data_IF_503030424142
#
_entry.id   IF_503030424142
#
_cell.length_a   1.000
_cell.length_b   1.000
_cell.length_c   1.000
_cell.angle_alpha   90.00
_cell.angle_beta   90.00
_cell.angle_gamma   90.00
#
_symmetry.space_group_name_H-M   'P 1'
#
loop_
_entity.id
_entity.type
_entity.pdbx_description
1 polymer ?
#
# COMPACT_ATOMS: atom_id res chain seq x y z
N UNK A 1 -10.33 -10.09 -1.41
CA UNK A 1 -10.96 -9.27 -0.91
C UNK A 1 -10.65 -8.38 -2.45
N UNK A 2 -11.91 -7.04 -2.47
CA UNK A 2 -11.34 -5.79 -3.43
C UNK A 2 -11.01 -4.84 -2.42
N UNK A 3 -9.97 -3.94 -3.05
CA UNK A 3 -10.13 -2.69 -1.77
C UNK A 3 -10.62 -2.08 -1.20
N UNK A 4 -11.59 -1.99 -1.99
CA UNK A 4 -12.83 -0.50 -1.59
C UNK A 4 -13.47 -1.81 -0.27
N UNK A 5 -13.73 -2.78 -0.43
CA UNK A 5 -14.13 -3.54 0.78
C UNK A 5 -13.42 -4.00 1.86
N UNK A 6 -11.84 -3.84 1.29
CA UNK A 6 -11.15 -3.44 2.27
C UNK A 6 -10.97 -2.08 3.18
N UNK A 7 -10.83 -1.33 2.62
CA UNK A 7 -11.49 0.12 3.02
C UNK A 7 -12.67 0.35 3.67
N UNK A 8 -13.60 -0.04 3.58
CA UNK A 8 -15.02 -0.06 4.36
C UNK A 8 -14.73 -1.11 5.98
N UNK A 9 -13.97 -2.04 5.68
CA UNK A 9 -13.94 -2.74 7.39
C UNK A 9 -13.04 -2.42 7.78
N UNK A 10 -11.79 -1.63 7.16
CA UNK A 10 -10.75 -0.69 7.99
C UNK A 10 -11.42 0.21 8.71
N UNK A 11 -12.03 1.00 8.25
CA UNK A 11 -13.05 2.03 8.46
C UNK A 11 -13.83 1.87 9.75
N UNK A 12 -14.55 0.41 9.61
CA UNK A 12 -14.95 0.49 11.28
C UNK A 12 -15.90 1.37 11.76
N UNK A 13 -16.54 2.04 11.02
CA UNK A 13 -17.42 3.45 11.12
C UNK A 13 -16.60 4.73 11.57
N UNK A 14 -15.30 5.01 11.32
CA UNK A 14 -14.87 5.86 11.96
C UNK A 14 -14.63 6.67 10.21
N UNK A 15 -14.85 7.88 10.49
CA UNK A 15 -15.00 9.23 9.04
C UNK A 15 -13.04 8.93 8.65
N UNK A 16 -12.96 9.29 7.09
CA UNK A 16 -12.14 9.27 6.58
C UNK A 16 -10.96 10.28 7.30
N UNK A 17 -11.56 10.92 7.14
CA UNK A 17 -10.95 12.12 7.71
C UNK A 17 -9.81 11.90 9.14
N UNK A 18 -10.45 11.10 9.55
CA UNK A 18 -9.66 10.75 10.70
C UNK A 18 -8.36 9.80 11.24
N UNK A 19 -8.45 9.32 10.04
CA UNK A 19 -7.55 8.03 9.80
C UNK A 19 -5.68 8.12 9.58
N UNK A 20 -5.36 8.07 10.55
CA UNK A 20 -3.70 8.16 10.41
C UNK A 20 -3.00 7.28 9.75
N UNK A 21 -3.59 6.01 10.26
CA UNK A 21 -3.13 4.82 9.24
C UNK A 21 -3.65 4.04 8.38
N UNK A 22 -3.28 3.60 7.19
CA UNK A 22 -4.52 2.58 6.68
C UNK A 22 -3.63 0.83 5.77
N UNK A 23 -3.79 -0.05 6.28
CA UNK A 23 -3.37 -0.88 5.48
C UNK A 23 -4.37 -1.81 4.62
N UNK A 24 -3.84 -1.73 3.64
CA UNK A 24 -4.41 -2.74 2.31
C UNK A 24 -3.99 -3.70 1.87
N UNK A 25 -2.76 -4.38 2.70
CA UNK A 25 -2.29 -5.31 2.22
C UNK A 25 -3.04 -6.60 1.79
N UNK A 26 -2.54 -7.59 0.27
CA UNK A 26 -3.15 -8.54 0.28
C UNK A 26 -4.49 -8.44 0.11
N UNK A 27 -5.30 -7.47 -0.41
CA UNK A 27 -6.25 -6.85 -1.26
C UNK A 27 -6.28 -7.02 -2.69
N UNK A 28 -6.94 -6.86 -3.37
CA UNK A 28 -7.57 -7.10 -4.90
C UNK A 28 -7.37 -5.46 -5.74
N UNK A 29 -6.41 -4.97 -6.12
CA UNK A 29 -7.11 -4.04 -6.99
C UNK A 29 -7.18 -4.02 -8.64
N UNK A 30 -8.47 -3.15 -9.12
CA UNK A 30 -8.78 -3.80 -10.29
C UNK A 30 -7.88 -3.10 -11.45
N UNK A 31 -7.85 -3.54 -12.22
CA UNK A 31 -6.73 -3.22 -13.65
C UNK A 31 -5.12 -2.63 -13.17
N UNK A 32 -5.12 -2.95 -11.65
CA UNK A 32 -3.39 -2.34 -11.62
C UNK A 32 -3.61 -1.33 -10.62
N UNK A 33 -4.74 -0.31 -10.41
CA UNK A 33 -5.39 0.61 -10.25
C UNK A 33 -5.48 1.09 -8.74
N UNK A 34 -5.16 1.64 -8.32
CA UNK A 34 -5.66 2.33 -6.82
C UNK A 34 -7.19 2.77 -6.66
N UNK A 35 -8.00 2.00 -5.53
CA UNK A 35 -9.48 2.49 -5.58
C UNK A 35 -10.24 2.68 -4.51
N UNK A 36 -10.94 3.44 -4.14
CA UNK A 36 -11.63 3.91 -3.28
C UNK A 36 -11.35 4.89 -2.00
N UNK A 37 -9.96 4.46 -2.52
CA UNK A 37 -9.29 6.11 -1.91
C UNK A 37 -9.67 7.72 -2.52
N UNK A 38 -9.48 8.49 -1.88
CA UNK A 38 -10.49 10.03 -1.82
C UNK A 38 -9.09 11.05 -1.46
N UNK A 39 -9.49 11.81 -1.69
CA UNK A 39 -8.91 13.35 -1.06
C UNK A 39 -9.74 13.80 0.24
N UNK A 40 -10.54 12.90 0.90
CA UNK A 40 -11.36 12.92 2.30
C UNK A 40 -10.23 12.12 3.53
N UNK A 41 -8.99 11.71 2.96
CA UNK A 41 -8.14 11.23 3.93
C UNK A 41 -6.91 11.82 4.32
N UNK A 42 -7.71 13.33 4.88
CA UNK A 42 -7.25 13.98 5.13
C UNK A 42 -5.42 14.53 6.32
N UNK A 43 -5.78 13.66 7.46
CA UNK A 43 -4.96 12.77 8.14
C UNK A 43 -3.78 11.75 8.16
N UNK A 44 -4.02 11.48 6.91
CA UNK A 44 -3.61 9.80 7.04
C UNK A 44 -1.95 10.00 6.64
N UNK A 45 -1.26 9.60 7.27
CA UNK A 45 0.68 9.32 7.58
C UNK A 45 0.94 7.67 7.22
N UNK A 46 0.32 7.37 7.18
CA UNK A 46 0.83 5.98 6.74
C UNK A 46 0.00 5.25 5.75
N UNK A 47 0.31 4.69 4.77
CA UNK A 47 -0.42 3.58 3.59
C UNK A 47 0.39 2.82 3.27
N UNK A 48 -0.03 1.57 3.56
CA UNK A 48 0.42 -0.10 3.15
C UNK A 48 -0.72 -0.56 2.05
N UNK A 49 0.09 -0.98 0.75
CA UNK A 49 -0.42 -1.46 -0.43
C UNK A 49 0.14 -2.36 -0.90
N UNK A 50 0.54 -3.54 -0.14
CA UNK A 50 1.40 -4.90 -0.26
C UNK A 50 0.68 -5.86 -0.94
N UNK A 51 2.17 -6.24 -2.13
CA UNK A 51 1.32 -7.45 -2.71
C UNK A 51 -0.71 -7.29 -3.28
N UNK A 52 -0.81 -5.90 -3.96
CA UNK A 52 -2.36 -5.86 -4.11
C UNK A 52 -2.42 -6.13 -5.70
N UNK A 53 -1.10 -6.04 -6.57
CA UNK A 53 -1.65 -6.56 -8.13
C UNK A 53 -1.10 -4.72 -8.32
N UNK A 54 -0.61 -3.85 -7.84
CA UNK A 54 -0.62 -2.35 -8.75
C UNK A 54 -0.20 -1.99 -9.82
N UNK A 55 -0.13 -2.13 -10.66
CA UNK A 55 1.06 -1.40 -11.89
C UNK A 55 1.59 0.05 -11.49
N UNK A 56 0.52 1.33 -11.27
CA UNK A 56 0.93 2.45 -11.65
C UNK A 56 0.21 2.92 -10.19
N UNK A 57 0.78 3.87 -9.96
CA UNK A 57 0.30 4.54 -8.47
C UNK A 57 -0.50 6.24 -9.08
N UNK A 58 -1.29 6.30 -10.63
CA UNK A 58 -1.22 7.44 -10.91
C UNK A 58 -3.05 7.89 -10.27
N UNK A 59 -3.29 6.69 -9.86
CA UNK A 59 -5.13 6.86 -8.95
C UNK A 59 -4.59 7.32 -7.29
N UNK A 60 -3.39 8.06 -7.00
CA UNK A 60 -3.55 8.54 -5.79
C UNK A 60 -4.22 9.68 -5.38
N UNK A 61 -5.21 9.76 -4.65
CA UNK A 61 -5.78 11.30 -4.12
C UNK A 61 -4.40 11.97 -3.68
N UNK A 62 -4.45 13.24 -3.48
CA UNK A 62 -4.08 14.05 -2.10
C UNK A 62 -3.66 13.75 -1.31
N UNK A 63 -2.64 13.37 -1.31
CA UNK A 63 -2.38 12.70 0.86
C UNK A 63 -1.66 13.94 1.35
N UNK A 64 -1.64 14.99 1.45
CA UNK A 64 -0.04 15.85 1.96
C UNK A 64 0.12 15.57 3.09
N UNK A 65 -0.41 14.84 4.48
CA UNK A 65 0.22 14.41 5.56
C UNK A 65 0.63 13.22 5.71
N UNK A 66 0.71 12.45 3.83
CA UNK A 66 1.34 11.10 4.55
C UNK A 66 2.73 11.11 4.09
N UNK A 67 3.43 10.32 5.11
CA UNK A 67 5.01 10.40 5.70
C UNK A 67 5.35 9.11 5.12
N UNK A 68 4.79 7.79 4.94
CA UNK A 68 5.08 6.76 4.64
C UNK A 68 4.11 6.08 3.87
N UNK A 69 4.82 5.42 2.64
CA UNK A 69 4.16 4.70 1.74
C UNK A 69 4.73 3.23 1.38
N UNK A 70 3.91 2.09 1.55
CA UNK A 70 4.33 0.78 1.46
C UNK A 70 3.85 0.57 0.24
N UNK A 71 4.50 0.24 -1.24
CA UNK A 71 4.33 -0.47 -2.29
C UNK A 71 4.91 -1.91 -2.70
N UNK A 72 5.44 -2.62 -1.52
CA UNK A 72 5.88 -3.68 -1.99
C UNK A 72 5.34 -5.11 -2.58
N UNK A 73 6.07 -5.46 -3.67
CA UNK A 73 5.46 -6.37 -3.80
C UNK A 73 4.45 -6.82 -4.89
N UNK A 74 4.56 -5.35 -5.81
CA UNK A 74 3.88 -4.86 -6.76
C UNK A 74 4.31 -5.25 -8.15
N UNK A 75 3.73 -4.51 -9.07
CA UNK A 75 3.99 -4.31 -11.02
C UNK A 75 4.44 -3.10 -11.10
N UNK A 76 4.88 -2.69 -9.94
CA UNK A 76 5.04 -0.91 -10.74
C UNK A 76 6.60 -0.86 -11.21
N UNK A 77 6.08 0.00 -12.62
CA UNK A 77 7.32 0.31 -13.74
C UNK A 77 7.94 1.86 -13.92
N UNK A 78 7.15 2.25 -13.46
CA UNK A 78 6.89 4.28 -14.00
C UNK A 78 5.67 4.58 -12.98
N UNK A 79 5.72 6.11 -13.98
CA UNK A 79 5.01 6.87 -13.17
C UNK A 79 4.86 7.61 -11.59
N UNK A 80 6.11 7.00 -11.15
CA UNK A 80 6.55 8.02 -10.17
C UNK A 80 6.45 9.61 -9.80
N UNK A 81 6.60 10.42 -10.92
CA UNK A 81 6.29 12.06 -10.80
C UNK A 81 5.12 12.58 -10.17
N UNK A 82 4.06 11.11 -10.11
CA UNK A 82 2.60 11.55 -9.64
C UNK A 82 2.81 11.58 -8.03
N UNK A 83 3.86 11.01 -7.12
CA UNK A 83 3.84 11.02 -6.14
C UNK A 83 4.48 12.93 -5.47
N UNK A 84 5.68 13.35 -6.37
CA UNK A 84 5.31 14.47 -5.72
C UNK A 84 4.21 15.49 -5.98
N UNK A 85 3.39 15.24 -6.53
CA UNK A 85 2.02 15.57 -6.89
C UNK A 85 0.79 15.79 -5.64
N UNK A 86 1.24 14.06 -5.15
CA UNK A 86 0.25 13.70 -4.50
C UNK A 86 0.71 13.85 -3.00
N UNK A 87 1.67 13.14 -2.47
CA UNK A 87 2.63 13.23 -1.33
C UNK A 87 3.94 14.08 -1.19
N UNK A 88 3.65 15.10 -1.18
CA UNK A 88 4.56 15.86 -1.32
C UNK A 88 5.22 15.78 0.47
N UNK A 89 5.04 15.51 1.13
CA UNK A 89 5.90 15.29 2.45
C UNK A 89 5.87 13.66 2.50
N UNK A 90 6.07 13.06 1.72
CA UNK A 90 6.60 11.93 1.83
C UNK A 90 8.07 11.59 2.42
N UNK A 91 8.02 10.80 3.57
CA UNK A 91 9.88 10.59 3.74
C UNK A 91 10.61 9.47 4.00
N UNK A 92 9.56 8.27 3.84
CA UNK A 92 9.91 6.66 3.41
C UNK A 92 8.96 5.99 2.28
N UNK A 93 9.40 5.41 1.62
CA UNK A 93 8.64 4.90 0.27
C UNK A 93 9.63 3.83 0.33
N UNK A 94 8.69 2.48 -0.22
CA UNK A 94 9.15 1.00 -0.32
C UNK A 94 8.38 1.09 -1.64
N UNK A 95 9.26 0.36 -2.77
CA UNK A 95 8.95 0.24 -3.86
C UNK A 95 10.06 -1.36 -3.66
N UNK A 96 10.23 -2.20 -3.18
CA UNK A 96 10.54 -3.66 -3.27
C UNK A 96 9.87 -5.01 -3.99
N UNK A 97 10.37 -5.27 -4.37
CA UNK A 97 9.59 -6.19 -5.34
C UNK A 97 9.23 -5.95 -6.43
N UNK A 98 9.06 -4.53 -7.12
CA UNK A 98 8.42 -3.95 -8.12
C UNK A 98 9.42 -4.24 -9.13
N UNK A 99 8.56 -3.95 -10.29
CA UNK A 99 9.46 -3.70 -11.98
C UNK A 99 10.31 -2.47 -12.05
N UNK A 100 10.95 -1.77 -11.29
CA UNK A 100 11.96 -0.78 -11.47
C UNK A 100 12.89 -1.15 -12.03
N UNK A 101 13.37 -0.75 -13.13
CA UNK A 101 14.27 -1.59 -14.22
C UNK A 101 16.02 -0.19 -14.26
N UNK A 102 15.64 0.70 -14.67
CA UNK A 102 16.87 2.00 -14.89
C UNK A 102 16.38 2.39 -13.67
N UNK A 103 17.68 3.66 -13.76
CA UNK A 103 17.54 4.81 -12.54
C UNK A 103 16.28 5.49 -13.18
N UNK A 104 15.83 6.08 -14.33
CA UNK A 104 15.29 6.97 -15.22
C UNK A 104 14.39 6.66 -14.32
N UNK A 105 13.45 6.02 -13.62
CA UNK A 105 12.17 6.09 -13.59
C UNK A 105 12.32 6.17 -11.86
N UNK A 106 13.43 6.35 -11.50
CA UNK A 106 13.32 6.92 -9.95
C UNK A 106 13.47 8.21 -10.16
N UNK A 107 14.43 8.57 -11.08
CA UNK A 107 14.44 10.15 -10.95
C UNK A 107 13.43 11.06 -10.77
N UNK A 108 12.35 10.62 -11.37
CA UNK A 108 10.88 11.93 -10.77
C UNK A 108 10.80 11.99 -9.38
N UNK A 109 11.51 11.29 -8.36
CA UNK A 109 11.18 11.45 -7.08
C UNK A 109 12.89 12.27 -6.55
N UNK A 110 13.51 12.90 -7.19
CA UNK A 110 14.41 14.04 -7.14
C UNK A 110 13.38 14.87 -6.36
N UNK A 111 12.07 15.41 -6.63
CA UNK A 111 10.77 16.21 -6.67
C UNK A 111 10.90 15.98 -4.94
N UNK A 112 10.86 14.78 -4.05
CA UNK A 112 10.53 14.67 -3.49
C UNK A 112 11.57 15.17 -2.06
N UNK A 113 11.13 16.62 -2.09
CA UNK A 113 12.33 16.60 -0.86
C UNK A 113 12.78 16.31 0.03
N UNK A 114 11.33 16.07 1.19
CA UNK A 114 11.76 15.60 2.37
C UNK A 114 11.65 13.61 2.31
N UNK A 115 12.42 13.21 0.98
CA UNK A 115 12.05 11.98 1.34
C UNK A 115 13.26 11.19 1.83
N UNK A 116 13.96 11.03 2.80
CA UNK A 116 14.85 10.24 3.31
C UNK A 116 15.29 9.09 3.08
N UNK A 117 14.11 8.04 3.22
CA UNK A 117 14.16 6.68 3.26
C UNK A 117 13.51 5.84 1.92
N UNK A 118 14.22 5.39 1.24
CA UNK A 118 14.22 4.35 -0.13
C UNK A 118 14.41 3.09 -0.45
N UNK A 119 13.46 2.40 -0.55
CA UNK A 119 14.07 0.82 -0.05
C UNK A 119 13.51 -0.02 -1.99
N UNK A 120 14.34 -0.11 -2.78
CA UNK A 120 14.03 -0.94 -3.87
C UNK A 120 14.71 -1.89 -4.11
N UNK A 121 15.09 -2.52 -3.32
CA UNK A 121 15.28 -4.36 -2.84
C UNK A 121 14.65 -4.96 -3.74
N UNK A 122 15.07 -6.18 -4.84
CA UNK A 122 14.36 -7.00 -5.06
C UNK A 122 13.96 -6.46 -6.57
N UNK A 123 14.12 -5.17 -6.91
CA UNK A 123 14.15 -4.91 -8.14
C UNK A 123 15.01 -5.22 -9.46
N UNK A 124 14.52 -4.93 -10.39
CA UNK A 124 16.01 -5.24 -11.46
C UNK A 124 16.82 -4.34 -11.84
N UNK A 125 16.47 -3.00 -11.11
CA UNK A 125 17.54 -1.55 -11.29
C UNK A 125 18.69 -1.60 -10.08
N UNK A 126 18.73 -2.65 -8.85
CA UNK A 126 19.59 -3.32 -7.67
C UNK A 126 20.70 -3.93 -8.53
N UNK A 127 20.70 -4.59 -10.07
CA UNK A 127 21.56 -5.40 -10.42
C UNK A 127 22.65 -4.76 -11.89
N UNK A 128 21.92 -3.48 -11.22
CA UNK A 128 23.37 -2.27 -12.01
C UNK A 128 24.63 -2.07 -11.41
N UNK A 129 25.64 -2.14 -11.92
CA UNK A 129 26.85 -1.20 -11.42
C UNK A 129 26.87 -0.11 -10.38
N UNK A 130 27.25 -0.36 -9.50
CA UNK A 130 27.22 1.00 -8.99
C UNK A 130 26.10 1.93 -8.47
N UNK A 131 25.18 0.80 -8.73
CA UNK A 131 23.86 1.07 -8.24
C UNK A 131 23.39 1.87 -6.82
N UNK A 132 24.12 1.57 -5.26
CA UNK A 132 23.70 2.19 -4.68
C UNK A 132 24.84 3.36 -4.61
N UNK A 133 25.66 4.04 -5.16
CA UNK A 133 26.32 5.23 -5.38
C UNK A 133 25.47 5.87 -6.45
N UNK A 134 24.73 5.75 -7.40
CA UNK A 134 24.40 6.49 -8.77
C UNK A 134 22.97 7.18 -7.96
N UNK A 135 22.50 5.96 -7.11
CA UNK A 135 20.93 6.27 -6.57
C UNK A 135 21.44 7.65 -5.89
N UNK A 136 22.40 7.12 -4.66
CA UNK A 136 22.59 8.73 -3.62
C UNK A 136 22.90 10.00 -4.89
N UNK A 137 24.01 9.79 -5.54
CA UNK A 137 24.08 10.71 -6.85
C UNK A 137 22.91 11.14 -7.41
N UNK A 138 22.02 10.74 -7.73
CA UNK A 138 20.75 11.15 -8.42
C UNK A 138 19.33 11.87 -7.21
N UNK A 139 19.79 11.46 -6.24
CA UNK A 139 18.69 11.45 -5.05
C UNK A 139 19.73 12.01 -3.55
N UNK A 140 20.17 13.24 -4.01
CA UNK A 140 20.88 13.91 -2.98
C UNK A 140 20.23 14.21 -1.76
N UNK A 141 19.22 14.14 -1.39
CA UNK A 141 18.23 14.36 0.01
C UNK A 141 18.17 12.98 0.60
N UNK A 142 18.49 11.66 0.02
CA UNK A 142 18.36 10.54 0.80
C UNK A 142 19.08 9.99 1.46
N UNK A 143 18.87 9.51 3.04
CA UNK A 143 19.58 9.18 3.61
C UNK A 143 20.14 7.54 3.68
N UNK A 144 18.81 7.12 3.89
CA UNK A 144 18.78 5.56 3.57
C UNK A 144 18.51 4.87 2.48
N UNK A 145 19.04 3.97 2.15
CA UNK A 145 18.75 3.34 0.41
C UNK A 145 19.12 1.49 1.16
N UNK A 146 18.00 0.82 0.78
CA UNK A 146 17.77 -0.50 0.93
C UNK A 146 17.76 -0.80 2.57
N UNK A 147 17.47 0.30 3.55
CA UNK A 147 17.85 -0.21 4.71
C UNK A 147 19.23 0.35 5.76
N UNK A 148 20.26 0.78 4.56
CA UNK A 148 21.61 1.35 4.63
C UNK A 148 21.72 2.63 4.28
N UNK A 149 22.78 3.29 5.22
CA UNK A 149 23.21 5.01 4.77
C UNK A 149 24.54 4.44 3.62
N UNK A 150 24.84 5.59 3.41
CA UNK A 150 25.95 5.88 2.24
C UNK A 150 27.38 5.25 2.82
N UNK A 151 27.32 4.61 4.36
CA UNK A 151 28.42 4.80 5.04
C UNK A 151 28.22 2.90 5.53
N UNK A 152 27.20 2.41 4.78
CA UNK A 152 26.45 0.87 5.11
C UNK A 152 26.46 1.27 7.19
N UNK A 153 25.64 1.79 7.35
CA UNK A 153 25.05 1.95 8.67
C UNK A 153 23.48 1.68 8.30
N UNK A 154 23.18 0.62 9.00
CA UNK A 154 21.63 0.49 9.34
C UNK A 154 20.78 1.00 9.76
N UNK A 155 20.17 1.33 9.07
CA UNK A 155 19.01 2.64 9.64
C UNK A 155 18.31 2.02 11.02
N UNK A 156 17.75 3.32 11.82
CA UNK A 156 17.35 2.92 12.89
C UNK A 156 15.58 2.86 12.55
N UNK A 157 15.10 1.68 13.74
CA UNK A 157 13.48 0.85 12.78
C UNK A 157 12.93 1.70 13.16
N UNK A 158 12.34 2.31 11.89
CA UNK A 158 11.57 3.49 11.88
C UNK A 158 10.47 3.42 12.18
N UNK A 159 9.80 2.69 13.24
CA UNK A 159 8.66 2.75 13.96
C UNK A 159 9.08 3.66 15.32
N UNK A 160 10.45 3.43 16.04
CA UNK A 160 10.62 4.35 17.37
C UNK A 160 10.60 6.17 16.72
N UNK A 161 10.59 6.41 15.79
CA UNK A 161 10.35 7.79 15.61
C UNK A 161 8.78 8.11 15.10
N UNK A 162 8.10 7.62 15.41
CA UNK A 162 6.65 8.17 15.24
C UNK A 162 6.21 9.16 16.17
N UNK A 163 7.36 9.47 17.61
CA UNK A 163 6.66 9.94 18.74
C UNK A 163 7.34 11.24 19.37
N UNK A 164 8.74 11.59 18.48
CA UNK A 164 9.27 12.52 19.05
C UNK A 164 9.08 13.60 18.59
N UNK A 165 8.10 14.01 17.13
CA UNK A 165 7.85 15.71 16.90
C UNK A 165 6.60 16.19 17.04
N UNK A 166 6.74 16.06 18.25
CA UNK A 166 5.30 16.85 19.08
C UNK A 166 5.48 17.33 19.95
N UNK A 167 6.90 18.18 20.80
CA UNK A 167 7.17 18.96 22.06
C UNK A 167 8.03 19.78 21.59
N UNK A 168 7.24 20.88 20.55
CA UNK A 168 7.77 22.39 20.57
C UNK A 168 6.80 22.43 20.09
N UNK A 169 6.77 23.98 21.30
CA UNK A 169 5.87 25.77 21.04
C UNK A 169 4.50 25.04 21.59
N UNK A 170 4.29 25.33 23.34
CA UNK A 170 3.63 26.76 23.52
C UNK A 170 3.65 25.76 24.99
N UNK A 171 4.25 26.97 26.00
CA UNK A 171 4.01 27.31 27.30
C UNK A 171 5.28 27.73 27.66
N UNK A 172 5.75 29.02 27.29
CA UNK A 172 6.44 30.02 28.32
C UNK A 172 5.21 30.71 29.18
N UNK A 173 5.00 30.38 30.13
CA UNK A 173 4.07 30.94 30.97
C UNK A 173 4.85 30.75 32.22
N UNK A 174 5.40 31.63 32.92
CA UNK A 174 6.04 31.42 34.65
C UNK A 174 4.63 31.36 35.10
N UNK A 175 4.22 30.73 36.22
CA UNK A 175 3.56 31.20 37.55
C UNK A 175 3.92 30.19 38.49
N UNK A 176 4.81 30.99 39.57
CA UNK A 176 5.18 30.59 40.61
C UNK A 176 4.25 29.67 41.90
N UNK A 177 3.68 28.98 42.31
CA UNK A 177 3.24 28.13 43.06
C UNK A 177 3.37 27.13 43.67
N UNK A 178 3.93 27.80 45.22
CA UNK A 178 3.73 26.98 46.61
C UNK A 178 4.54 25.76 46.47
N UNK A 179 5.56 25.11 47.48
CA UNK A 179 5.41 23.58 48.34
C UNK A 179 4.39 23.62 49.31
N UNK A 180 3.60 22.16 49.37
CA UNK A 180 2.80 21.70 50.67
C UNK A 180 3.47 20.53 51.24
N UNK A 181 4.25 20.60 51.88
CA UNK A 181 4.90 18.84 52.76
C UNK A 181 3.42 18.67 53.34
N UNK A 182 2.95 17.41 53.16
CA UNK A 182 2.17 16.78 53.54
C UNK A 182 2.75 15.66 54.84
N UNK A 183 2.82 15.75 55.83
CA UNK A 183 2.91 15.57 57.16
C UNK A 183 2.42 14.45 57.66
N UNK A 184 3.27 12.99 57.63
CA UNK A 184 3.08 11.84 58.35
C UNK A 184 2.36 12.11 59.76
N UNK A 185 1.50 11.99 60.26
CA UNK A 185 1.42 10.69 61.32
C UNK A 185 -0.55 10.83 62.17
N UNK A 186 -0.66 9.10 62.64
CA UNK A 186 -1.76 8.79 63.92
C UNK A 186 -3.31 9.08 63.49
N UNK A 187 -2.76 7.49 62.61
CA UNK A 187 -3.98 6.46 63.46
C UNK A 187 -4.43 6.50 64.73
N UNK A 188 -5.75 6.17 65.52
CA UNK A 188 -5.64 4.42 65.91
C UNK A 188 -7.52 4.37 65.74
N UNK A 189 -7.69 3.10 65.39
CA UNK A 189 -8.97 2.15 65.98
C UNK A 189 -10.01 2.54 64.92
N UNK A 190 -10.91 1.58 64.92
CA UNK A 190 -11.64 0.59 65.64
C UNK A 190 -12.00 -0.56 64.93
N UNK A 191 -12.16 -1.88 65.87
CA UNK A 191 -12.56 -3.05 65.08
C UNK A 191 -14.06 -3.08 64.77
N UNK A 192 -15.00 -3.33 63.55
CA UNK A 192 -15.70 -4.77 63.88
C UNK A 192 -15.97 -5.51 62.50
N UNK A 193 -16.40 -7.04 63.32
CA UNK A 193 -16.75 -7.66 62.64
C UNK A 193 -18.38 -7.65 61.48
N UNK A 194 -18.37 -9.00 60.86
CA UNK A 194 -19.41 -10.07 60.77
C UNK A 194 -20.56 -9.01 59.35
N UNK A 195 -21.44 -9.52 58.99
CA UNK A 195 -21.99 -11.04 58.03
C UNK A 195 -22.70 -10.91 57.43
N UNK A 196 -22.47 -12.51 56.94
CA UNK A 196 -23.61 -12.82 56.03
C UNK A 196 -24.30 -12.18 54.15
N UNK A 197 -24.94 -12.49 53.31
CA UNK A 197 -25.69 -13.52 52.85
C UNK A 197 -25.63 -14.24 51.78
N UNK A 198 -24.87 -15.05 51.40
CA UNK A 198 -24.91 -16.12 49.65
C UNK A 198 -26.94 -16.03 49.82
N UNK A 199 -27.07 -15.45 48.60
CA UNK A 199 -28.52 -15.90 47.87
C UNK A 199 -28.60 -16.07 46.35
N UNK A 200 -29.11 -17.21 46.68
CA UNK A 200 -29.96 -18.14 45.61
C UNK A 200 -31.16 -17.65 44.50
N UNK A 201 -31.01 -17.72 43.40
CA UNK A 201 -32.29 -17.85 42.82
C UNK A 201 -32.83 -17.30 42.05
N UNK A 202 -33.64 -16.76 41.31
CA UNK A 202 -33.99 -17.91 40.58
C UNK A 202 -34.71 -17.27 38.86
N UNK A 203 -34.94 -18.14 37.87
CA UNK A 203 -35.46 -18.40 36.62
C UNK A 203 -36.23 -17.41 35.61
N UNK A 204 -35.44 -17.53 34.02
CA UNK A 204 -36.71 -18.16 33.41
C UNK A 204 -36.57 -16.77 32.24
N UNK A 205 -36.67 -16.89 30.87
CA UNK A 205 -37.32 -17.50 30.05
C UNK A 205 -36.81 -18.47 28.90
N UNK A 206 -37.57 -19.38 28.30
CA UNK A 206 -37.44 -19.95 27.02
C UNK A 206 -37.96 -19.10 25.58
N UNK A 207 -37.34 -19.01 24.38
CA UNK A 207 -37.81 -19.02 23.72
C UNK A 207 -37.32 -19.49 22.35
N UNK A 208 -37.87 -20.50 21.60
CA UNK A 208 -37.30 -21.33 20.37
C UNK A 208 -36.69 -20.10 19.19
N UNK A 209 -36.42 -20.29 18.09
CA UNK A 209 -36.90 -20.82 16.80
C UNK A 209 -35.92 -21.83 16.00
N UNK A 210 -36.05 -22.51 15.45
CA UNK A 210 -35.87 -23.45 14.49
C UNK A 210 -34.72 -23.24 13.05
N UNK A 211 -34.38 -24.82 13.49
CA UNK A 211 -33.20 -25.62 12.01
C UNK A 211 -34.49 -25.17 10.98
N UNK A 212 -33.80 -25.23 10.29
CA UNK A 212 -34.62 -25.60 8.61
C UNK A 212 -33.69 -26.25 7.94
N UNK A 213 -34.02 -27.44 8.01
CA UNK A 213 -33.15 -28.52 6.75
C UNK A 213 -34.51 -29.08 5.65
N UNK A 214 -33.78 -29.26 5.15
CA UNK A 214 -34.11 -30.22 3.73
C UNK A 214 -34.89 -29.66 2.57
N UNK A 215 -34.17 -29.89 1.64
CA UNK A 215 -34.52 -31.27 0.27
C UNK A 215 -35.47 -30.37 -0.29
N UNK A 216 -34.88 -30.40 -1.85
CA UNK A 216 -34.96 -31.12 -2.66
C UNK A 216 -35.91 -31.04 -3.77
N UNK A 217 -35.83 -31.86 -4.94
CA UNK A 217 -36.62 -32.10 -6.34
C UNK A 217 -36.17 -31.59 -7.87
N UNK A 218 -35.74 -31.75 -8.52
CA UNK A 218 -36.23 -32.57 -9.08
C UNK A 218 -37.29 -32.14 -10.81
N UNK A 219 -37.14 -31.83 -11.75
CA UNK A 219 -36.67 -32.60 -12.33
C UNK A 219 -36.80 -31.89 -14.25
N UNK A 220 -36.60 -32.77 -15.39
CA UNK A 220 -37.07 -32.34 -16.56
C UNK A 220 -36.28 -31.00 -17.62
N UNK A 221 -36.01 -31.15 -19.03
CA UNK A 221 -35.90 -32.29 -19.98
C UNK A 221 -35.62 -31.86 -21.48
N UNK A 222 -34.83 -32.25 -22.18
CA UNK A 222 -34.64 -32.06 -23.50
C UNK A 222 -35.12 -30.85 -24.13
N UNK A 223 -33.99 -30.84 -25.37
CA UNK A 223 -34.28 -30.43 -26.58
C UNK A 223 -32.66 -30.13 -27.34
N UNK A 224 -32.36 -31.31 -28.04
CA UNK A 224 -32.14 -31.74 -29.22
C UNK A 224 -31.72 -30.55 -30.52
N UNK A 225 -31.05 -30.65 -31.11
CA UNK A 225 -30.18 -29.75 -32.15
C UNK A 225 -29.34 -30.33 -32.70
N UNK A 226 -29.16 -31.59 -33.37
CA UNK A 226 -28.30 -31.53 -34.51
C UNK A 226 -28.55 -30.77 -35.96
N UNK A 227 -27.21 -30.66 -35.90
CA UNK A 227 -27.50 -30.34 -37.44
C UNK A 227 -26.21 -30.67 -37.88
N UNK A 228 -26.03 -32.21 -38.58
CA UNK A 228 -24.84 -32.58 -39.98
C UNK A 228 -24.84 -31.74 -41.00
N UNK A 229 -24.33 -32.13 -42.16
CA UNK A 229 -24.03 -31.49 -43.63
C UNK A 229 -22.66 -30.37 -43.78
N UNK A 230 -21.30 -30.75 -44.23
CA UNK A 230 -21.45 -31.66 -45.41
C UNK A 230 -20.93 -30.77 -46.30
N UNK A 231 -19.86 -31.11 -46.47
CA UNK A 231 -19.54 -30.89 -48.25
C UNK A 231 -18.96 -29.23 -48.73
N UNK A 232 -18.04 -29.19 -49.31
CA UNK A 232 -16.72 -29.80 -50.38
C UNK A 232 -15.90 -28.94 -51.11
N UNK A 233 -15.06 -28.96 -51.82
CA UNK A 233 -14.24 -28.32 -52.80
C UNK A 233 -13.39 -27.76 -52.44
N UNK A 234 -11.79 -28.01 -52.51
CA UNK A 234 -10.72 -28.63 -53.53
C UNK A 234 -10.05 -27.04 -53.78
N UNK A 235 -8.85 -27.78 -53.96
CA UNK A 235 -7.78 -26.61 -55.22
C UNK A 235 -7.89 -25.28 -55.47
N UNK A 236 -6.43 -24.89 -55.26
CA UNK A 236 -5.61 -24.31 -56.23
C UNK A 236 -4.56 -23.58 -56.25
N UNK A 237 -3.47 -23.93 -55.81
CA UNK A 237 -2.50 -24.01 -57.53
C UNK A 237 -2.07 -22.76 -57.65
N UNK A 238 -0.97 -22.20 -57.36
CA UNK A 238 0.12 -21.19 -58.85
C UNK A 238 0.07 -19.76 -58.27
N UNK A 239 1.02 -18.80 -58.52
CA UNK A 239 2.23 -19.06 -59.40
C UNK A 239 3.18 -18.09 -58.83
N UNK A 240 4.68 -18.43 -59.40
CA UNK A 240 5.91 -17.66 -58.99
C UNK A 240 5.94 -16.93 -60.42
N UNK A 241 6.79 -15.79 -59.89
CA UNK A 241 7.90 -15.14 -60.81
C UNK A 241 6.91 -13.84 -61.28
N UNK A 242 7.87 -12.48 -61.02
CA UNK A 242 9.63 -12.44 -62.18
C UNK A 242 9.88 -11.20 -61.37
N UNK A 243 11.37 -11.40 -62.17
CA UNK A 243 12.54 -10.71 -61.79
C UNK A 243 12.42 -9.63 -62.86
N UNK A 244 12.74 -8.11 -62.40
CA UNK A 244 13.36 -7.17 -63.97
C UNK A 244 14.31 -6.84 -63.02
N UNK A 245 15.39 -6.74 -64.20
CA UNK A 245 16.75 -6.14 -64.42
C UNK A 245 16.77 -4.97 -65.22
N UNK A 246 17.95 -5.00 -64.76
CA UNK A 246 18.39 -3.51 -65.95
C UNK A 246 18.59 -2.25 -65.05
N UNK A 247 19.67 -0.90 -64.88
CA UNK A 247 20.94 -1.01 -65.66
C UNK A 247 22.06 0.02 -64.87
N UNK A 248 23.18 -0.62 -64.62
CA UNK A 248 24.69 -0.13 -65.54
C UNK A 248 24.87 1.31 -65.66
N UNK A 249 26.04 1.46 -65.32
CA UNK A 249 26.73 2.74 -65.33
C UNK A 249 27.58 3.07 -63.79
N UNK A 250 29.02 2.36 -64.27
CA UNK A 250 29.99 2.50 -64.16
C UNK A 250 30.59 4.24 -63.24
N UNK A 251 31.24 3.91 -62.92
CA UNK A 251 32.99 3.82 -62.55
C UNK A 251 33.76 5.13 -62.50
N UNK A 252 35.12 5.57 -62.45
CA UNK A 252 35.85 6.55 -61.97
C UNK A 252 36.28 6.83 -61.15
N UNK A 253 37.00 7.04 -59.85
CA UNK A 253 38.75 6.96 -59.69
C UNK A 253 39.21 7.93 -59.39
N UNK A 254 40.35 7.56 -58.40
CA UNK A 254 41.12 8.95 -58.03
C UNK A 254 40.69 10.19 -56.55
#
# INVERSE_FOLDING_TARGET
MDMKKRIHLELRNRTPSDVKELVLDNCRSNEGKIEGLTDEFEELEFLSTINVGLTSVANLPKLNKLKKLELSDNRISGGLEVLAEKCPNLTHLNLSGNKIKDLSTIEPLKKLESLKSLDLFNCEVTNLNDYRENVFKLLPQLTYLDGYDKEDKEAPDSDAEAYVEGLDDDEDDEDEGEEEEYDEDAAPGDEDEEEGEEDDEEEGEEEEEEDISGEEEEEEELNDGEVDDEEDLEEERGQKRKRELDEEGEEDDD
#
